data_IF_244403062438
#
_entry.id   IF_244403062438
#
_cell.length_a   1.000
_cell.length_b   1.000
_cell.length_c   1.000
_cell.angle_alpha   90.00
_cell.angle_beta   90.00
_cell.angle_gamma   90.00
#
_symmetry.space_group_name_H-M   'P 1'
#
loop_
_entity.id
_entity.type
_entity.pdbx_description
1 polymer ?
#
# COMPACT_ATOMS: atom_id res chain seq x y z
N UNK A 1 27.27 54.16 -22.09
CA UNK A 1 25.69 54.77 -22.62
C UNK A 1 25.37 52.72 -23.33
N UNK A 2 25.15 52.14 -22.76
CA UNK A 2 24.83 50.53 -23.58
C UNK A 2 23.00 49.90 -22.49
N UNK A 3 22.38 51.18 -22.18
CA UNK A 3 21.52 50.54 -21.51
C UNK A 3 20.07 50.98 -21.84
N UNK A 4 19.99 51.37 -22.58
CA UNK A 4 17.98 51.58 -23.05
C UNK A 4 17.65 51.56 -23.98
N UNK A 5 18.26 50.19 -24.69
CA UNK A 5 17.85 49.37 -25.73
C UNK A 5 16.91 48.12 -25.13
N UNK A 6 17.76 47.97 -24.59
CA UNK A 6 17.09 46.21 -24.10
C UNK A 6 16.07 46.42 -23.30
N UNK A 7 15.62 47.65 -22.66
CA UNK A 7 13.65 47.70 -21.74
C UNK A 7 12.57 48.07 -22.81
N UNK A 8 12.79 48.19 -24.15
CA UNK A 8 11.79 48.24 -25.44
C UNK A 8 11.58 46.96 -25.72
N UNK A 9 12.58 46.31 -25.94
CA UNK A 9 12.32 44.91 -26.39
C UNK A 9 11.68 43.75 -26.05
N UNK A 10 11.19 44.02 -24.45
CA UNK A 10 10.47 43.16 -23.19
C UNK A 10 9.17 43.48 -22.59
N UNK A 11 8.91 44.50 -23.27
CA UNK A 11 7.89 45.27 -22.81
C UNK A 11 6.33 44.58 -23.35
N UNK A 12 6.84 43.23 -24.23
CA UNK A 12 5.61 42.44 -24.50
C UNK A 12 5.71 40.89 -23.34
N UNK A 13 5.99 41.62 -22.57
CA UNK A 13 6.39 40.33 -21.26
C UNK A 13 5.55 40.90 -19.99
N UNK A 14 4.64 42.19 -20.24
CA UNK A 14 3.97 42.89 -19.42
C UNK A 14 2.24 42.84 -20.23
N UNK A 15 2.08 42.10 -21.24
CA UNK A 15 0.56 41.65 -21.85
C UNK A 15 0.18 41.37 -20.82
N UNK A 16 -1.07 40.78 -21.15
CA UNK A 16 -2.51 40.08 -20.71
C UNK A 16 -1.62 38.50 -20.92
N UNK A 17 -1.31 38.19 -22.20
CA UNK A 17 -0.96 36.86 -22.23
C UNK A 17 0.33 36.63 -21.50
N UNK A 18 1.29 37.50 -21.67
CA UNK A 18 2.38 37.24 -20.71
C UNK A 18 2.90 37.05 -19.33
N UNK A 19 1.45 37.69 -18.96
CA UNK A 19 1.17 38.14 -17.42
C UNK A 19 0.57 36.54 -17.05
N UNK A 20 -0.50 36.09 -17.50
CA UNK A 20 -1.16 34.44 -17.74
C UNK A 20 0.12 33.90 -17.54
N UNK A 21 0.92 33.37 -18.21
CA UNK A 21 1.65 32.54 -19.22
C UNK A 21 2.99 32.16 -17.99
N UNK A 22 3.19 33.57 -16.97
CA UNK A 22 3.98 33.76 -15.92
C UNK A 22 3.76 33.21 -14.88
N UNK A 23 2.01 33.62 -14.75
CA UNK A 23 1.57 33.44 -13.26
C UNK A 23 1.03 32.02 -13.24
N UNK A 24 0.79 30.78 -14.89
CA UNK A 24 1.00 29.64 -14.58
C UNK A 24 2.46 29.33 -14.32
N UNK A 25 3.58 29.39 -14.67
CA UNK A 25 4.67 28.96 -14.52
C UNK A 25 4.97 28.98 -12.99
N UNK A 26 4.69 30.30 -12.41
CA UNK A 26 4.96 31.13 -10.85
C UNK A 26 3.86 29.63 -10.15
N UNK A 27 2.86 29.05 -10.45
CA UNK A 27 2.12 28.18 -9.73
C UNK A 27 2.35 26.95 -9.87
N UNK A 28 2.63 26.67 -11.77
CA UNK A 28 3.32 24.87 -11.74
C UNK A 28 4.96 24.75 -10.96
N UNK A 29 5.47 25.63 -10.84
CA UNK A 29 6.84 25.05 -10.38
C UNK A 29 6.64 25.12 -8.90
N UNK A 30 5.84 24.94 -8.02
CA UNK A 30 5.88 25.12 -6.78
C UNK A 30 4.69 23.58 -6.60
N UNK A 31 3.73 23.77 -7.78
CA UNK A 31 2.69 21.80 -7.73
C UNK A 31 3.76 21.34 -8.57
N UNK A 32 5.05 21.08 -9.27
CA UNK A 32 5.89 20.37 -9.28
C UNK A 32 6.62 20.02 -8.29
N UNK A 33 7.22 21.03 -7.67
CA UNK A 33 8.14 20.28 -6.54
C UNK A 33 7.35 19.82 -5.38
N UNK A 34 6.44 20.18 -5.22
CA UNK A 34 5.55 19.39 -3.93
C UNK A 34 5.00 18.18 -4.32
N UNK A 35 4.89 18.03 -6.19
CA UNK A 35 4.50 16.68 -6.65
C UNK A 35 5.68 15.29 -6.55
N UNK A 36 6.99 15.99 -6.81
CA UNK A 36 8.20 15.25 -6.33
C UNK A 36 8.25 14.73 -5.19
N UNK A 37 8.24 15.88 -4.07
CA UNK A 37 9.02 15.35 -2.94
C UNK A 37 7.32 14.39 -2.02
N UNK A 38 6.20 14.10 -2.95
CA UNK A 38 4.89 13.11 -2.39
C UNK A 38 5.64 11.97 -3.08
N UNK A 39 6.43 12.17 -4.18
CA UNK A 39 6.50 10.51 -5.00
C UNK A 39 7.76 10.35 -4.26
N UNK A 40 8.55 10.62 -3.59
CA UNK A 40 10.03 10.58 -2.88
C UNK A 40 9.58 9.99 -1.62
N UNK A 41 8.61 10.32 -0.72
CA UNK A 41 7.98 10.26 0.49
C UNK A 41 7.50 8.71 0.43
N UNK A 42 6.61 8.17 -0.96
CA UNK A 42 5.86 7.10 -1.12
C UNK A 42 7.22 6.41 -1.41
N UNK A 43 8.61 6.89 -1.69
CA UNK A 43 8.98 5.68 -2.21
C UNK A 43 9.84 5.24 -1.04
N UNK A 44 10.09 5.99 -0.35
CA UNK A 44 10.85 6.09 1.31
C UNK A 44 9.72 4.92 2.06
N UNK A 45 8.39 5.50 1.89
CA UNK A 45 7.91 4.31 2.81
C UNK A 45 7.68 2.93 2.47
N UNK A 46 7.98 3.24 0.88
CA UNK A 46 7.69 1.63 0.57
C UNK A 46 9.49 0.78 0.63
N UNK A 47 10.27 1.46 0.74
CA UNK A 47 11.69 0.83 0.48
C UNK A 47 11.40 0.51 2.37
N UNK A 48 11.33 1.54 3.12
CA UNK A 48 11.35 1.04 4.92
C UNK A 48 10.28 -0.05 5.07
N UNK A 49 9.29 -0.18 4.53
CA UNK A 49 7.76 -0.90 4.67
C UNK A 49 8.78 -2.65 3.86
N UNK A 50 9.65 -2.85 2.69
CA UNK A 50 10.26 -3.49 2.16
C UNK A 50 11.48 -4.51 3.04
N UNK A 51 12.10 -3.54 3.30
CA UNK A 51 13.08 -3.60 4.81
C UNK A 51 12.70 -4.51 5.83
N UNK A 52 11.30 -4.49 6.72
CA UNK A 52 10.79 -4.73 7.38
C UNK A 52 9.92 -6.20 6.82
N UNK A 53 9.79 -6.03 5.84
CA UNK A 53 9.16 -7.44 5.75
C UNK A 53 10.26 -8.56 5.18
N UNK A 54 11.53 -7.88 4.52
CA UNK A 54 12.82 -8.58 4.10
C UNK A 54 13.68 -8.89 5.49
N UNK A 55 13.84 -8.38 6.70
CA UNK A 55 14.43 -8.75 8.03
C UNK A 55 13.24 -9.97 8.54
N UNK A 56 12.48 -9.64 9.08
CA UNK A 56 11.07 -10.31 9.39
C UNK A 56 11.36 -11.76 8.37
N UNK A 57 11.56 -11.94 7.52
CA UNK A 57 11.15 -13.22 6.87
C UNK A 57 12.45 -13.81 6.94
N UNK A 58 13.61 -13.23 6.63
CA UNK A 58 15.12 -13.62 6.95
C UNK A 58 15.47 -14.43 8.09
N UNK A 59 15.15 -13.38 9.78
CA UNK A 59 15.28 -13.77 11.27
C UNK A 59 14.63 -14.85 11.33
N UNK A 60 15.67 -16.22 12.23
CA UNK A 60 15.15 -17.50 12.44
C UNK A 60 14.26 -16.93 13.55
N UNK A 61 12.98 -17.91 13.20
CA UNK A 61 11.77 -17.88 14.22
C UNK A 61 12.17 -17.74 15.23
N UNK A 62 11.36 -17.22 16.25
CA UNK A 62 11.44 -17.11 17.85
C UNK A 62 10.16 -17.54 17.91
N UNK A 63 9.92 -18.62 19.57
CA UNK A 63 9.20 -19.16 20.30
C UNK A 63 7.86 -17.75 20.59
N UNK A 64 6.85 -18.28 20.07
CA UNK A 64 5.64 -17.33 20.02
C UNK A 64 5.33 -16.60 21.43
N UNK A 65 5.82 -17.38 22.54
CA UNK A 65 5.98 -17.03 24.35
C UNK A 65 6.95 -15.85 24.32
N UNK A 66 7.95 -16.28 23.77
CA UNK A 66 8.94 -14.67 23.85
C UNK A 66 8.87 -13.56 23.20
N UNK A 67 7.46 -13.35 22.66
CA UNK A 67 7.37 -11.88 22.15
C UNK A 67 6.47 -11.53 23.30
N UNK A 68 5.77 -11.95 23.96
CA UNK A 68 4.92 -11.46 24.89
C UNK A 68 3.33 -11.48 24.51
N UNK A 69 2.66 -12.56 24.53
CA UNK A 69 1.57 -13.00 24.17
C UNK A 69 0.52 -13.16 24.92
N UNK A 70 0.13 -11.70 26.13
CA UNK A 70 -0.90 -11.42 26.97
C UNK A 70 -2.08 -11.46 26.32
N UNK A 71 -3.49 -11.95 27.17
CA UNK A 71 -4.97 -11.18 26.10
C UNK A 71 -4.69 -9.82 25.93
N UNK A 72 -5.27 -8.92 25.04
CA UNK A 72 -5.24 -7.69 24.68
C UNK A 72 -3.64 -6.88 24.89
N UNK A 73 -2.43 -8.09 24.18
CA UNK A 73 -1.37 -7.39 23.27
C UNK A 73 -1.26 -7.23 22.03
N UNK A 74 -1.03 -5.69 21.87
CA UNK A 74 -1.39 -5.04 20.44
C UNK A 74 0.16 -5.15 19.82
N UNK A 75 -0.05 -6.07 18.86
CA UNK A 75 1.73 -6.46 18.31
C UNK A 75 1.86 -4.92 17.56
N UNK A 76 3.57 -4.78 17.89
CA UNK A 76 3.75 -3.72 17.52
C UNK A 76 4.22 -3.69 15.82
N UNK A 77 4.31 -2.35 15.13
CA UNK A 77 4.85 -2.54 13.74
C UNK A 77 5.51 -3.19 13.19
N UNK A 78 6.72 -3.13 14.11
CA UNK A 78 7.99 -3.81 14.06
C UNK A 78 8.05 -5.33 13.87
N UNK A 79 7.33 -5.62 15.60
CA UNK A 79 6.94 -7.36 15.02
C UNK A 79 5.91 -7.56 14.46
N UNK A 80 5.67 -6.83 13.32
CA UNK A 80 5.00 -7.88 12.23
C UNK A 80 5.29 -8.34 10.74
N UNK A 81 4.37 -9.36 10.70
CA UNK A 81 5.25 -10.86 10.13
C UNK A 81 6.86 -11.25 10.44
N UNK A 82 6.89 -11.00 11.83
CA UNK A 82 8.05 -11.70 12.65
C UNK A 82 7.79 -13.31 12.31
N UNK A 83 8.57 -13.96 11.89
CA UNK A 83 8.71 -15.20 11.89
C UNK A 83 8.50 -15.84 13.59
N UNK A 84 7.47 -17.00 14.02
CA UNK A 84 7.15 -17.85 14.80
C UNK A 84 7.07 -19.08 14.82
N UNK A 85 7.61 -19.67 16.06
CA UNK A 85 7.13 -21.03 16.64
C UNK A 85 6.16 -21.55 17.54
N UNK A 86 5.04 -22.30 17.02
CA UNK A 86 3.90 -22.30 18.30
C UNK A 86 3.61 -23.62 18.33
N UNK A 87 3.40 -24.59 19.29
CA UNK A 87 3.17 -25.94 19.72
C UNK A 87 2.01 -25.88 20.35
N UNK A 88 1.02 -26.55 19.75
CA UNK A 88 -0.07 -26.75 20.26
C UNK A 88 -1.45 -28.00 19.81
N UNK A 89 -2.74 -28.10 20.21
CA UNK A 89 -3.62 -28.69 18.89
C UNK A 89 -4.73 -27.86 19.03
N UNK A 90 -4.98 -28.35 17.63
CA UNK A 90 -5.91 -27.41 16.82
C UNK A 90 -7.57 -27.41 17.74
N UNK A 91 -8.21 -26.15 17.75
CA UNK A 91 -9.72 -26.39 18.47
C UNK A 91 -10.70 -26.06 16.71
N UNK A 92 -11.13 -27.09 16.25
CA UNK A 92 -11.91 -27.26 14.90
C UNK A 92 -13.10 -26.64 15.65
N UNK A 93 -13.79 -26.96 16.59
CA UNK A 93 -14.98 -26.46 17.10
C UNK A 93 -15.42 -25.24 17.21
N UNK A 94 -14.16 -24.48 17.24
CA UNK A 94 -14.29 -22.98 17.37
C UNK A 94 -13.52 -22.28 16.09
N UNK A 95 -13.06 -23.08 14.74
CA UNK A 95 -12.76 -22.63 13.65
C UNK A 95 -13.58 -21.48 13.07
N UNK A 96 -13.73 -20.75 12.49
CA UNK A 96 -14.47 -19.81 11.77
C UNK A 96 -13.44 -19.55 10.56
N UNK A 97 -14.44 -18.11 9.27
CA UNK A 97 -14.14 -18.19 8.12
C UNK A 97 -14.20 -16.42 8.23
N UNK A 98 -13.02 -16.01 7.59
CA UNK A 98 -12.97 -14.36 7.19
C UNK A 98 -13.84 -14.26 5.79
N UNK A 99 -14.86 -13.07 5.88
CA UNK A 99 -14.90 -13.43 4.48
C UNK A 99 -14.28 -12.56 3.21
N UNK A 100 -14.67 -12.40 2.03
CA UNK A 100 -13.78 -11.18 1.68
C UNK A 100 -12.78 -11.01 1.19
N UNK A 101 -12.36 -12.04 1.07
CA UNK A 101 -10.19 -12.23 1.20
C UNK A 101 -10.21 -12.94 0.00
N UNK A 102 -9.22 -12.57 -0.86
CA UNK A 102 -8.67 -12.39 -1.94
C UNK A 102 -7.73 -13.73 -1.98
N UNK A 103 -7.78 -14.65 -3.47
CA UNK A 103 -6.63 -15.57 -3.39
C UNK A 103 -5.33 -14.83 -3.92
N UNK A 104 -4.15 -15.67 -4.12
CA UNK A 104 -2.98 -14.92 -4.27
C UNK A 104 -3.14 -14.28 -5.55
N UNK A 105 -3.86 -13.96 -6.59
CA UNK A 105 -3.71 -13.94 -7.65
C UNK A 105 -4.34 -12.41 -7.61
N UNK A 106 -5.69 -12.23 -6.81
CA UNK A 106 -6.11 -11.29 -6.72
C UNK A 106 -7.70 -11.29 -7.05
N UNK A 107 -7.80 -12.43 -8.15
CA UNK A 107 -9.02 -12.89 -9.01
C UNK A 107 -10.22 -13.52 -8.54
N UNK A 108 -10.09 -14.05 -7.31
CA UNK A 108 -11.31 -14.88 -6.57
C UNK A 108 -11.47 -14.58 -5.46
N UNK A 109 -12.44 -14.35 -4.74
CA UNK A 109 -12.96 -13.52 -3.93
C UNK A 109 -13.64 -15.36 -2.44
N UNK A 110 -12.62 -15.49 -2.02
CA UNK A 110 -12.57 -16.64 -0.81
C UNK A 110 -12.81 -15.89 0.67
N UNK A 111 -12.39 -17.17 1.45
CA UNK A 111 -12.09 -17.22 3.13
C UNK A 111 -11.31 -17.32 3.01
N UNK A 112 -10.50 -16.16 4.70
CA UNK A 112 -9.52 -17.06 5.24
C UNK A 112 -9.81 -17.56 5.93
N UNK A 113 -9.37 -18.92 6.36
CA UNK A 113 -9.74 -20.21 7.54
C UNK A 113 -8.59 -19.94 9.01
N UNK A 114 -9.83 -19.73 10.03
CA UNK A 114 -9.01 -19.30 10.86
C UNK A 114 -9.60 -20.07 12.11
N UNK A 115 -8.36 -20.81 12.96
CA UNK A 115 -8.35 -21.82 13.95
C UNK A 115 -7.94 -21.73 15.03
N UNK A 116 -8.47 -21.77 16.03
CA UNK A 116 -8.16 -21.42 17.40
C UNK A 116 -6.61 -22.66 17.66
N UNK A 117 -5.89 -22.28 17.66
CA UNK A 117 -4.58 -23.49 18.16
C UNK A 117 -4.28 -23.40 19.86
N UNK A 118 -4.55 -23.86 20.81
CA UNK A 118 -4.35 -23.94 22.28
C UNK A 118 -3.04 -24.49 22.45
N UNK A 119 -2.18 -23.50 23.33
CA UNK A 119 -0.75 -24.25 22.77
C UNK A 119 -0.32 -24.69 24.48
N UNK A 120 0.90 -25.84 23.58
CA UNK A 120 0.67 -26.42 24.36
C UNK A 120 1.99 -26.63 26.22
N UNK A 121 2.28 -25.19 26.14
CA UNK A 121 3.11 -24.37 27.12
C UNK A 121 1.23 -24.33 28.22
N UNK A 122 0.01 -24.15 28.55
CA UNK A 122 -0.78 -23.87 28.69
C UNK A 122 -1.14 -22.31 28.73
N UNK A 123 -0.26 -21.51 27.97
CA UNK A 123 -0.31 -20.04 28.36
C UNK A 123 -1.46 -19.20 27.67
N UNK A 124 -1.89 -19.83 26.77
CA UNK A 124 -3.32 -19.56 26.15
C UNK A 124 -3.68 -20.08 24.74
N UNK A 125 -4.56 -19.63 24.17
CA UNK A 125 -4.83 -20.15 22.55
C UNK A 125 -4.54 -18.75 21.77
N UNK A 126 -3.71 -19.16 20.61
CA UNK A 126 -3.38 -18.50 19.58
C UNK A 126 -4.73 -18.32 18.46
N UNK A 127 -4.82 -17.64 17.59
CA UNK A 127 -5.38 -17.64 16.27
C UNK A 127 -4.46 -18.16 15.26
N UNK A 128 -5.02 -18.39 14.40
CA UNK A 128 -3.92 -19.34 13.52
C UNK A 128 -4.73 -19.24 12.24
N UNK A 129 -4.40 -18.55 11.41
CA UNK A 129 -5.02 -18.17 9.94
C UNK A 129 -4.26 -19.42 8.82
N UNK A 130 -4.92 -20.17 8.65
CA UNK A 130 -4.40 -21.72 7.91
C UNK A 130 -4.53 -21.42 6.67
N UNK A 131 -4.59 -20.27 6.06
CA UNK A 131 -4.83 -20.00 4.68
C UNK A 131 -6.19 -19.72 4.28
N UNK A 132 -6.48 -19.38 2.60
CA UNK A 132 -7.04 -18.77 1.95
C UNK A 132 -7.96 -20.40 1.20
N UNK A 133 -9.46 -20.25 1.10
CA UNK A 133 -9.98 -21.42 0.04
C UNK A 133 -11.55 -20.11 -0.41
N UNK A 134 -11.82 -21.24 -1.33
CA UNK A 134 -12.47 -20.34 -2.22
C UNK A 134 -13.51 -20.31 -1.97
N UNK A 135 -14.65 -19.63 -2.22
CA UNK A 135 -15.85 -19.30 -1.63
C UNK A 135 -17.13 -20.76 -2.43
N UNK A 136 -17.65 -21.10 -1.36
CA UNK A 136 -18.45 -22.06 -2.19
C UNK A 136 -19.59 -21.99 -2.82
N UNK A 137 -20.68 -22.28 -2.89
CA UNK A 137 -21.82 -22.45 -4.19
C UNK A 137 -22.45 -20.74 -4.03
N UNK A 138 -23.04 -20.36 -2.94
CA UNK A 138 -23.17 -18.71 -2.53
C UNK A 138 -21.90 -18.18 -1.60
N UNK A 139 -22.16 -16.82 -1.47
CA UNK A 139 -21.63 -16.43 -0.59
C UNK A 139 -21.88 -16.14 0.88
N UNK A 140 -22.87 -16.58 0.68
CA UNK A 140 -23.40 -16.81 2.21
C UNK A 140 -23.39 -18.35 3.18
N UNK A 141 -23.41 -19.18 2.17
CA UNK A 141 -22.88 -20.54 2.63
C UNK A 141 -21.45 -20.76 3.43
N UNK A 142 -20.99 -21.48 4.56
CA UNK A 142 -20.33 -21.84 4.97
C UNK A 142 -19.20 -22.68 3.96
N UNK A 143 -17.78 -22.04 3.25
CA UNK A 143 -17.45 -22.60 2.21
C UNK A 143 -16.72 -24.11 3.23
N UNK A 144 -16.06 -25.37 1.49
CA UNK A 144 -15.59 -26.53 2.13
C UNK A 144 -13.85 -26.32 2.71
N UNK A 145 -14.28 -26.41 3.75
CA UNK A 145 -12.62 -26.53 4.71
C UNK A 145 -12.18 -27.66 5.04
N UNK A 146 -10.59 -27.82 4.37
CA UNK A 146 -9.91 -28.38 5.01
C UNK A 146 -9.70 -28.86 6.34
N UNK A 147 -10.18 -30.12 6.92
CA UNK A 147 -9.53 -30.32 8.67
C UNK A 147 -8.65 -29.91 8.97
N UNK A 148 -8.77 -29.54 10.22
CA UNK A 148 -7.20 -28.95 10.59
C UNK A 148 -6.65 -30.55 11.14
N UNK A 149 -5.52 -30.50 10.90
CA UNK A 149 -4.50 -31.43 11.79
C UNK A 149 -4.99 -32.05 13.07
N UNK A 150 -4.87 -33.93 13.12
CA UNK A 150 -5.37 -34.03 14.80
C UNK A 150 -4.58 -33.91 15.36
N UNK A 151 -4.25 -34.19 16.77
CA UNK A 151 -3.30 -34.13 17.74
C UNK A 151 -2.16 -32.90 17.84
N UNK A 152 -1.64 -32.93 18.41
CA UNK A 152 -0.18 -31.73 18.71
C UNK A 152 0.69 -31.70 17.38
N UNK A 153 0.51 -30.25 17.03
CA UNK A 153 1.41 -29.62 15.96
C UNK A 153 2.27 -28.83 16.36
N UNK A 154 3.12 -28.82 15.56
CA UNK A 154 4.07 -27.37 15.77
C UNK A 154 3.98 -26.98 14.27
N UNK A 155 4.19 -25.68 14.30
CA UNK A 155 3.85 -24.95 13.26
C UNK A 155 4.52 -23.32 13.38
N UNK A 156 5.23 -22.91 12.15
CA UNK A 156 5.54 -21.68 11.95
C UNK A 156 4.65 -20.90 11.15
N UNK A 157 4.85 -19.63 11.71
CA UNK A 157 3.73 -18.57 11.43
C UNK A 157 4.12 -17.16 11.45
N UNK A 158 3.83 -16.05 10.36
CA UNK A 158 4.02 -14.76 10.35
C UNK A 158 3.13 -14.25 11.72
N UNK A 159 3.57 -13.69 12.24
CA UNK A 159 2.78 -12.69 13.45
C UNK A 159 2.23 -11.46 12.78
N UNK A 160 0.54 -11.32 12.93
CA UNK A 160 0.04 -10.55 12.45
C UNK A 160 -0.67 -9.67 13.65
N UNK A 161 -0.66 -8.81 13.74
CA UNK A 161 -1.69 -7.57 14.11
C UNK A 161 -3.09 -7.72 14.11
N UNK A 162 -3.85 -8.31 14.89
CA UNK A 162 -5.13 -8.27 15.14
C UNK A 162 -5.66 -7.08 13.80
N UNK A 163 -6.88 -7.42 13.24
CA UNK A 163 -8.08 -6.27 12.59
C UNK A 163 -8.82 -5.81 13.15
N UNK A 164 -8.81 -4.34 13.00
CA UNK A 164 -9.89 -3.75 13.56
C UNK A 164 -10.69 -2.80 13.14
N UNK A 165 -12.01 -2.60 13.07
CA UNK A 165 -12.67 -1.94 12.13
C UNK A 165 -12.18 -0.33 11.63
N UNK A 166 -11.99 0.08 12.67
CA UNK A 166 -11.44 1.91 12.73
C UNK A 166 -9.72 1.55 11.64
N UNK A 167 -8.88 0.57 11.18
CA UNK A 167 -8.04 0.31 10.51
C UNK A 167 -8.17 0.05 9.45
N UNK A 168 -9.35 -0.99 9.32
CA UNK A 168 -9.67 -1.50 8.13
C UNK A 168 -10.68 -0.27 7.16
N UNK A 169 -11.11 0.31 7.32
CA UNK A 169 -12.74 1.03 7.27
C UNK A 169 -13.52 0.00 6.73
N UNK A 170 -13.55 -0.90 7.39
CA UNK A 170 -14.55 -1.93 7.17
C UNK A 170 -15.69 -1.70 8.07
N UNK A 171 -17.03 -2.15 7.81
CA UNK A 171 -17.92 -1.30 8.72
C UNK A 171 -18.50 -2.78 9.40
N UNK A 172 -18.61 -2.99 10.35
CA UNK A 172 -19.44 -4.00 11.10
C UNK A 172 -21.01 -3.71 10.84
N UNK A 173 -20.96 -5.26 10.56
CA UNK A 173 -22.52 -5.64 9.72
C UNK A 173 -22.66 -6.27 10.76
N UNK A 174 -24.49 -6.44 11.69
CA UNK A 174 -24.97 -7.50 11.99
C UNK A 174 -25.32 -8.16 11.04
N UNK A 175 -25.71 -9.05 11.58
CA UNK A 175 -26.75 -10.29 10.96
C UNK A 175 -25.52 -11.25 9.85
N UNK A 176 -24.21 -11.59 10.13
CA UNK A 176 -23.74 -12.84 9.47
C UNK A 176 -24.04 -14.11 10.08
N UNK A 177 -23.83 -14.81 8.73
CA UNK A 177 -23.70 -15.70 9.20
C UNK A 177 -23.27 -17.04 10.45
N UNK A 178 -23.51 -18.09 10.70
CA UNK A 178 -22.75 -18.32 11.95
C UNK A 178 -21.28 -18.80 11.57
N UNK A 179 -20.40 -18.37 12.48
CA UNK A 179 -18.61 -18.62 12.34
C UNK A 179 -18.33 -18.14 10.73
N UNK A 180 -18.94 -17.12 10.38
CA UNK A 180 -18.19 -15.92 9.90
C UNK A 180 -18.12 -14.63 10.00
N UNK A 181 -17.10 -13.84 9.92
CA UNK A 181 -16.26 -13.00 10.48
C UNK A 181 -16.20 -11.85 9.19
N UNK A 182 -16.13 -10.52 9.32
CA UNK A 182 -15.59 -9.48 8.48
C UNK A 182 -13.91 -9.45 8.86
N UNK A 183 -13.14 -9.78 10.15
CA UNK A 183 -12.30 -9.31 10.27
C UNK A 183 -11.37 -10.71 11.26
N UNK A 184 -10.38 -10.59 11.66
CA UNK A 184 -9.68 -11.42 12.22
C UNK A 184 -9.33 -10.64 13.81
N UNK A 185 -10.16 -10.46 14.98
CA UNK A 185 -10.69 -9.51 15.85
C UNK A 185 -10.27 -10.48 17.16
N UNK A 186 -9.35 -10.78 18.14
CA UNK A 186 -9.18 -11.68 19.03
C UNK A 186 -9.81 -11.32 19.96
N UNK A 187 -10.40 -9.65 20.39
CA UNK A 187 -11.42 -9.75 21.28
C UNK A 187 -13.02 -9.68 20.62
N UNK A 188 -13.42 -9.81 19.86
CA UNK A 188 -14.59 -10.37 18.82
C UNK A 188 -14.57 -11.67 19.32
N UNK A 189 -13.56 -12.56 18.77
CA UNK A 189 -13.30 -14.09 18.98
C UNK A 189 -13.58 -14.72 19.94
N UNK A 190 -12.89 -14.15 21.38
CA UNK A 190 -12.84 -14.32 22.42
C UNK A 190 -14.14 -14.07 23.12
N UNK A 191 -15.30 -12.95 22.91
CA UNK A 191 -16.41 -13.17 23.28
C UNK A 191 -17.65 -14.06 22.91
N UNK A 192 -17.17 -14.41 21.47
CA UNK A 192 -17.93 -15.68 20.28
C UNK A 192 -17.62 -17.34 21.40
N UNK A 193 -15.95 -17.35 21.61
CA UNK A 193 -15.44 -18.58 21.97
C UNK A 193 -15.89 -19.05 23.83
N UNK A 194 -15.70 -17.65 24.28
CA UNK A 194 -15.34 -17.46 25.77
C UNK A 194 -13.72 -17.70 25.90
N UNK A 195 -12.57 -18.11 25.29
CA UNK A 195 -11.49 -18.76 24.98
C UNK A 195 -10.55 -17.02 25.74
N UNK A 196 -9.70 -17.47 26.06
CA UNK A 196 -8.54 -16.73 26.49
C UNK A 196 -7.46 -16.64 25.47
N UNK A 197 -7.98 -15.58 24.46
CA UNK A 197 -7.26 -15.57 23.28
C UNK A 197 -5.95 -14.47 23.63
N UNK A 198 -4.97 -14.95 23.02
CA UNK A 198 -3.41 -14.33 22.99
C UNK A 198 -4.10 -12.83 21.63
N UNK A 199 -2.68 -12.20 21.86
CA UNK A 199 -2.87 -11.13 20.90
C UNK A 199 -2.27 -10.86 19.92
N UNK A 200 -2.82 -10.58 18.57
CA UNK A 200 -2.58 -10.51 17.32
C UNK A 200 -3.05 -12.15 16.76
N UNK A 201 -2.75 -12.43 15.37
CA UNK A 201 -2.47 -13.76 15.17
C UNK A 201 -1.49 -14.44 14.41
N UNK A 202 -1.46 -15.46 13.96
CA UNK A 202 -0.35 -15.95 12.94
C UNK A 202 -0.54 -16.31 11.69
N UNK A 203 -0.14 -15.83 10.74
CA UNK A 203 -0.39 -16.38 9.20
C UNK A 203 0.56 -17.50 8.86
N UNK A 204 -0.22 -18.75 9.15
CA UNK A 204 0.57 -20.35 8.44
C UNK A 204 1.49 -20.05 7.49
N UNK A 205 2.58 -20.42 7.82
CA UNK A 205 3.99 -20.62 6.88
C UNK A 205 4.13 -21.88 6.48
N UNK A 206 4.18 -22.64 8.16
CA UNK A 206 4.63 -24.27 7.43
C UNK A 206 3.83 -25.16 8.72
N UNK A 207 3.28 -25.74 8.77
CA UNK A 207 3.17 -27.35 10.40
C UNK A 207 3.63 -28.82 10.12
N UNK A 208 4.11 -29.13 11.23
CA UNK A 208 4.85 -30.24 11.15
C UNK A 208 3.65 -31.35 12.34
N UNK A 209 2.93 -32.54 12.03
CA UNK A 209 2.82 -32.98 11.09
C UNK A 209 2.36 -32.39 10.02
N UNK A 210 3.05 -32.41 8.26
CA UNK A 210 2.05 -31.80 7.57
C UNK A 210 0.79 -32.44 7.27
N UNK A 211 -0.30 -31.90 6.74
CA UNK A 211 -1.61 -32.39 6.63
C UNK A 211 -1.91 -32.88 4.89
N UNK A 212 -2.77 -33.96 4.80
CA UNK A 212 -2.86 -34.16 3.69
C UNK A 212 -3.44 -33.34 2.30
N UNK A 213 -4.29 -32.81 3.37
CA UNK A 213 -5.52 -31.45 2.41
C UNK A 213 -5.00 -30.33 3.71
N UNK A 214 -4.79 -29.36 2.89
CA UNK A 214 -4.80 -27.81 3.41
C UNK A 214 -5.38 -26.21 2.56
N UNK A 215 -6.18 -25.66 3.84
CA UNK A 215 -6.20 -24.54 2.63
C UNK A 215 -4.59 -23.51 1.82
N UNK A 216 -5.41 -22.88 0.52
CA UNK A 216 -4.21 -22.21 0.36
C UNK A 216 -2.84 -21.40 1.10
N UNK A 217 -2.02 -21.52 1.40
CA UNK A 217 -1.15 -20.87 2.16
C UNK A 217 -0.98 -19.48 1.67
N UNK A 218 -1.12 -17.80 2.25
CA UNK A 218 -0.85 -17.08 1.99
C UNK A 218 0.70 -16.94 2.04
N UNK A 219 1.23 -16.06 0.33
CA UNK A 219 2.29 -15.90 0.41
C UNK A 219 3.16 -14.80 1.06
N UNK A 220 4.05 -15.17 1.02
CA UNK A 220 4.80 -14.11 1.83
C UNK A 220 4.72 -12.80 1.24
N UNK A 221 5.03 -11.15 1.73
CA UNK A 221 4.56 -10.05 1.18
C UNK A 221 5.70 -9.78 0.37
N UNK A 222 4.92 -9.12 -0.94
CA UNK A 222 6.36 -9.07 -1.87
C UNK A 222 6.96 -7.87 -1.23
N UNK A 223 8.24 -7.88 -1.06
CA UNK A 223 9.43 -6.90 -0.54
C UNK A 223 10.68 -6.40 -1.46
N UNK A 224 10.65 -7.13 -2.51
CA UNK A 224 11.67 -6.74 -3.64
C UNK A 224 10.67 -5.67 -4.69
N UNK A 225 9.65 -5.18 -4.70
CA UNK A 225 8.77 -4.51 -5.53
C UNK A 225 8.72 -3.09 -4.94
N UNK A 226 9.51 -1.71 -5.51
CA UNK A 226 9.45 -0.17 -5.03
C UNK A 226 8.74 0.74 -5.74
N UNK A 227 7.96 -0.28 -7.00
CA UNK A 227 7.61 0.50 -8.00
C UNK A 227 8.97 2.03 -8.52
N UNK A 228 7.75 2.13 -9.59
CA UNK A 228 8.88 3.65 -10.58
C UNK A 228 8.52 5.09 -9.23
N UNK A 229 8.19 5.25 -8.23
CA UNK A 229 7.86 6.22 -7.37
C UNK A 229 9.52 7.35 -7.65
N UNK A 230 10.92 6.71 -7.20
CA UNK A 230 11.70 7.73 -7.84
C UNK A 230 11.57 8.23 -9.16
N UNK A 231 12.00 7.31 -10.12
CA UNK A 231 11.65 7.50 -11.42
C UNK A 231 10.55 8.93 -11.56
N UNK A 232 9.63 9.20 -11.15
CA UNK A 232 8.15 9.93 -11.03
C UNK A 232 8.74 11.46 -10.31
N UNK A 233 9.71 10.79 -9.26
CA UNK A 233 9.96 12.02 -8.29
C UNK A 233 10.54 12.63 -9.45
N UNK A 234 11.46 12.52 -9.84
CA UNK A 234 12.95 12.68 -10.69
C UNK A 234 11.92 13.46 -12.06
N UNK A 235 11.31 12.75 -12.90
CA UNK A 235 10.72 13.14 -13.83
C UNK A 235 10.12 14.91 -13.17
N UNK A 236 9.28 15.07 -12.49
CA UNK A 236 8.76 15.74 -11.62
C UNK A 236 9.04 17.19 -11.57
N UNK A 237 10.89 16.51 -10.72
CA UNK A 237 11.66 17.60 -10.87
C UNK A 237 12.43 18.36 -12.14
N UNK A 238 12.72 17.46 -13.25
CA UNK A 238 12.67 17.59 -14.50
C UNK A 238 11.55 18.60 -15.09
N UNK A 239 10.88 18.54 -14.96
CA UNK A 239 9.37 19.28 -15.49
C UNK A 239 9.63 21.06 -14.37
N UNK A 240 9.96 20.68 -12.89
CA UNK A 240 9.90 22.21 -12.59
C UNK A 240 10.93 22.66 -13.16
N UNK A 241 12.23 22.17 -13.62
CA UNK A 241 13.51 22.82 -14.45
C UNK A 241 13.03 23.15 -15.49
N UNK A 242 12.32 22.60 -16.42
CA UNK A 242 12.05 22.96 -18.14
C UNK A 242 10.95 24.08 -17.99
N UNK A 243 10.29 23.75 -17.04
CA UNK A 243 9.23 25.49 -17.11
C UNK A 243 9.77 26.98 -16.99
N UNK A 244 10.77 26.98 -16.69
CA UNK A 244 11.78 28.49 -16.60
C UNK A 244 12.44 28.21 -17.85
N UNK A 245 13.16 27.08 -18.36
CA UNK A 245 13.57 26.82 -19.49
C UNK A 245 12.74 27.19 -20.56
N UNK A 246 11.53 26.47 -20.82
CA UNK A 246 10.75 26.94 -21.91
C UNK A 246 9.97 28.63 -21.71
N UNK A 247 9.63 28.87 -20.91
CA UNK A 247 9.14 30.42 -20.52
C UNK A 247 10.31 31.52 -20.98
N UNK A 248 11.77 31.29 -20.94
CA UNK A 248 12.63 31.99 -21.52
C UNK A 248 12.96 31.74 -22.75
N UNK A 249 12.69 30.28 -23.20
CA UNK A 249 12.98 29.98 -25.16
C UNK A 249 11.80 30.90 -25.78
N UNK A 250 10.43 30.89 -25.29
CA UNK A 250 9.08 31.21 -25.31
C UNK A 250 9.51 33.17 -25.54
N UNK A 251 10.67 33.69 -24.95
CA UNK A 251 10.52 34.91 -24.89
C UNK A 251 11.68 35.30 -25.62
N UNK A 252 12.49 34.75 -25.71
CA UNK A 252 13.47 34.70 -26.94
C UNK A 252 13.16 35.03 -28.08
N UNK A 253 12.26 34.02 -28.92
CA UNK A 253 11.47 33.83 -29.48
C UNK A 253 10.83 35.06 -30.20
N UNK A 254 10.08 34.90 -28.98
CA UNK A 254 8.51 36.55 -29.25
C UNK A 254 9.64 37.75 -29.90
N UNK A 255 10.85 37.96 -28.48
CA UNK A 255 11.55 39.25 -28.99
C UNK A 255 12.13 39.00 -30.25
N UNK A 256 12.44 38.05 -31.15
CA UNK A 256 13.29 38.13 -32.37
C UNK A 256 12.22 38.12 -33.11
N UNK A 257 11.19 37.64 -33.09
CA UNK A 257 9.62 37.43 -33.85
C UNK A 257 9.76 39.30 -34.13
N UNK A 258 9.22 39.41 -33.29
CA UNK A 258 9.02 41.06 -33.29
C UNK A 258 10.28 42.07 -33.73
N UNK A 259 11.37 41.74 -33.25
CA UNK A 259 12.42 42.72 -33.88
C UNK A 259 12.45 42.34 -35.47
N UNK A 260 12.40 41.12 -36.24
CA UNK A 260 12.08 41.26 -37.44
C UNK A 260 11.19 41.93 -38.18
N UNK A 261 10.13 41.23 -37.60
CA UNK A 261 8.59 42.51 -37.99
C UNK A 261 8.97 44.24 -38.16
N UNK A 262 9.56 44.40 -36.84
CA UNK A 262 9.90 45.93 -36.93
C UNK A 262 11.15 46.43 -38.18
N UNK A 263 11.67 45.52 -38.85
CA UNK A 263 13.14 45.91 -39.79
C UNK A 263 13.03 45.48 -40.97
N UNK A 264 11.58 44.97 -41.49
CA UNK A 264 10.92 44.59 -42.33
C UNK A 264 10.22 46.07 -43.18
N UNK A 265 10.77 46.70 -44.08
CA UNK A 265 9.92 48.40 -44.56
C UNK A 265 8.74 47.58 -45.45
N UNK A 266 7.92 48.44 -45.12
CA UNK A 266 6.30 48.18 -45.44
C UNK A 266 6.51 48.60 -46.56
N UNK A 267 6.18 47.22 -47.58
CA UNK A 267 6.36 47.44 -48.75
C UNK A 267 5.54 47.92 -49.96
N UNK A 268 5.47 49.62 -50.00
CA UNK A 268 4.58 50.28 -50.33
C UNK A 268 4.07 49.85 -51.95
N UNK A 269 2.62 49.34 -52.04
CA UNK A 269 2.04 49.12 -52.57
C UNK A 269 1.52 50.65 -53.69
N UNK A 270 2.83 51.25 -54.77
CA UNK A 270 2.42 52.05 -55.69
C UNK A 270 0.91 51.90 -56.07
N UNK A 271 -0.25 53.36 -55.97
CA UNK A 271 -1.32 52.72 -57.01
C UNK A 271 -0.69 53.21 -58.86
N UNK A 272 -1.62 51.64 -59.66
CA UNK A 272 -1.47 51.83 -60.60
C UNK A 272 -2.11 53.10 -61.20
N UNK A 273 -1.97 54.44 -61.90
CA UNK A 273 -2.34 55.28 -62.65
C UNK A 273 -3.38 54.83 -63.41
N UNK A 274 -4.13 55.40 -64.09
CA UNK A 274 -5.31 54.84 -64.93
C UNK A 274 -5.17 55.45 -66.40
#
# INVERSE_FOLDING_TARGET
>A
MRSAYGSHVYRFLLTRQWLITMLIALLLIPATIRLGFWQLHRHEARVARNELIGKALTDPPVPYDSLSPAPGFAVPKDLTWRAVTATGQYDPAHEFVVRKRTDSSGDTIGYFVVTPLKLSDGKGTVLVNRGWVASGATATEYPPVPAAPAGEVTLTGRLRAEETYGASGIKDRAGLPDRQFNLINTDQQAKETGATLLGGYLELAATTPAPADQPQLIPEPNHSDIGPHMAYAIQWWLFTAMIPVGVWILARREAKDRARQAGEPETVTEPVPA
#
